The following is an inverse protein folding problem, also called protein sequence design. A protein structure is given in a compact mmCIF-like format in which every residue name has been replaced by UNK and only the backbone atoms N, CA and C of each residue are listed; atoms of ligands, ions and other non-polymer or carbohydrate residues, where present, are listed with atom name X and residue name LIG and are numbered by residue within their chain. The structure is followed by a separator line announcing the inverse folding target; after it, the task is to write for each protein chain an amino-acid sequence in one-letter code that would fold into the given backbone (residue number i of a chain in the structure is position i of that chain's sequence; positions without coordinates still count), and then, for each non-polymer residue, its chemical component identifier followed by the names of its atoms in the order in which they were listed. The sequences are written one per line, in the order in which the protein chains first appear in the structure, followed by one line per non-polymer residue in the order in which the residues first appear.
data_IF_002403126630
#
_entry.id   IF_002403126630
#
_cell.length_a   1.000
_cell.length_b   1.000
_cell.length_c   1.000
_cell.angle_alpha   90.00
_cell.angle_beta   90.00
_cell.angle_gamma   90.00
#
_symmetry.space_group_name_H-M   'P 1'
#
loop_
_entity.id
_entity.type
_entity.pdbx_description
1 polymer ?
#
# COMPACT_ATOMS: atom_id res chain seq x y z
N UNK A 1 22.35 -28.27 9.90
CA UNK A 1 21.92 -27.11 11.20
C UNK A 1 20.73 -26.39 10.20
N UNK A 2 19.64 -26.47 11.14
CA UNK A 2 18.63 -25.75 10.12
C UNK A 2 18.61 -24.31 11.38
N UNK A 3 18.30 -22.91 10.54
CA UNK A 3 18.24 -21.74 11.47
C UNK A 3 16.81 -21.27 10.37
N UNK A 4 15.64 -21.65 11.67
CA UNK A 4 14.26 -20.88 11.19
C UNK A 4 14.35 -19.44 11.95
N UNK A 5 13.88 -18.80 11.50
CA UNK A 5 13.89 -17.73 11.43
C UNK A 5 12.52 -17.18 11.94
N UNK A 6 12.57 -17.33 12.96
CA UNK A 6 11.00 -16.61 13.83
C UNK A 6 11.13 -15.06 14.11
N UNK A 7 10.22 -14.32 13.11
CA UNK A 7 10.48 -12.57 13.44
C UNK A 7 9.34 -12.04 14.45
N UNK A 8 9.98 -12.38 15.81
CA UNK A 8 9.59 -11.61 17.23
C UNK A 8 8.56 -10.68 16.73
N UNK A 9 7.48 -10.09 16.75
CA UNK A 9 6.86 -9.33 16.77
C UNK A 9 6.56 -8.48 18.15
N UNK A 10 7.06 -7.17 18.31
CA UNK A 10 7.31 -6.33 19.47
C UNK A 10 5.42 -5.47 19.35
N UNK A 11 4.57 -5.86 19.88
CA UNK A 11 3.30 -5.42 20.15
C UNK A 11 3.90 -4.14 20.76
N UNK A 12 2.97 -2.78 20.77
CA UNK A 12 2.22 -1.29 21.62
C UNK A 12 1.29 -1.08 21.16
N UNK A 13 1.00 -0.52 22.13
CA UNK A 13 -0.98 -0.38 22.64
C UNK A 13 -1.95 0.27 21.54
N UNK A 14 -2.81 0.35 21.45
CA UNK A 14 -4.32 0.65 20.56
C UNK A 14 -4.03 1.78 20.95
N UNK A 15 -4.25 2.49 19.52
CA UNK A 15 -5.20 3.76 18.64
C UNK A 15 -5.76 3.01 17.31
N UNK A 16 -7.27 2.90 17.22
CA UNK A 16 -8.15 2.88 16.33
C UNK A 16 -7.34 1.83 15.40
N UNK A 17 -7.81 0.89 15.26
CA UNK A 17 -6.89 0.22 13.95
C UNK A 17 -7.26 0.68 12.66
N UNK A 18 -6.24 1.80 12.06
CA UNK A 18 -6.63 1.35 10.76
C UNK A 18 -6.20 0.32 10.18
N UNK A 19 -6.86 -0.04 9.24
CA UNK A 19 -6.76 -1.62 8.19
C UNK A 19 -5.27 -1.36 8.69
N UNK A 20 -4.88 -2.65 9.04
CA UNK A 20 -3.08 -2.86 8.95
C UNK A 20 -2.95 -3.25 8.05
N UNK A 21 -3.68 -3.42 6.90
CA UNK A 21 -3.17 -4.33 5.55
C UNK A 21 -3.36 -3.43 4.17
N UNK A 22 -2.75 -3.32 3.24
CA UNK A 22 -3.33 -2.46 2.41
C UNK A 22 -4.84 -3.19 1.54
N UNK A 23 -5.83 -2.44 1.38
CA UNK A 23 -7.06 -3.31 0.81
C UNK A 23 -5.97 -3.78 -1.01
N UNK A 24 -5.75 -2.97 -1.54
CA UNK A 24 -4.58 -3.54 -2.79
C UNK A 24 -3.45 -3.42 -2.86
N UNK A 25 -2.43 -4.32 -3.69
CA UNK A 25 -1.35 -3.77 -3.73
C UNK A 25 -1.17 -3.88 -5.75
N UNK A 26 -0.24 -3.20 -6.22
CA UNK A 26 -0.10 -3.13 -7.80
C UNK A 26 1.34 -2.86 -7.77
N UNK A 27 1.82 -4.07 -8.38
CA UNK A 27 3.40 -3.77 -8.34
C UNK A 27 3.61 -4.23 -10.32
N UNK A 28 5.11 -3.25 -10.34
CA UNK A 28 5.64 -3.69 -11.53
C UNK A 28 7.44 -3.29 -11.36
N UNK A 29 7.79 -4.79 -11.70
CA UNK A 29 9.01 -5.17 -11.16
C UNK A 29 9.52 -4.71 -9.95
N UNK A 30 10.39 -3.82 -9.14
CA UNK A 30 10.94 -3.57 -7.63
C UNK A 30 10.12 -2.51 -7.40
N UNK A 31 8.91 -1.85 -7.63
CA UNK A 31 8.13 -0.89 -7.46
C UNK A 31 6.54 -1.38 -7.17
N UNK A 32 6.14 -1.23 -5.93
CA UNK A 32 4.78 -1.59 -5.62
C UNK A 32 3.82 -0.15 -5.28
N UNK A 33 3.03 0.41 -5.43
CA UNK A 33 1.54 1.03 -4.95
C UNK A 33 1.01 -0.09 -3.28
N UNK A 34 0.72 0.57 -2.48
CA UNK A 34 0.03 -0.17 -1.56
C UNK A 34 -0.81 1.19 -1.19
N UNK A 35 -2.45 0.41 -1.57
CA UNK A 35 -3.91 1.01 -1.85
C UNK A 35 -4.45 1.10 -0.31
N UNK A 36 -4.78 2.05 0.68
CA UNK A 36 -5.18 1.53 1.55
C UNK A 36 -6.77 2.36 1.79
N UNK A 37 -7.43 1.93 2.73
CA UNK A 37 -8.48 2.35 3.02
C UNK A 37 -8.48 3.18 4.18
N UNK A 38 -8.78 4.41 4.42
CA UNK A 38 -8.81 4.94 5.94
C UNK A 38 -9.78 5.55 5.62
N UNK A 39 -9.97 6.28 7.59
CA UNK A 39 -11.52 6.89 8.09
C UNK A 39 -10.72 8.29 8.26
N UNK A 40 -11.28 9.63 8.03
CA UNK A 40 -10.98 10.85 8.60
C UNK A 40 -11.68 11.09 9.87
N UNK A 41 -11.29 12.02 10.87
CA UNK A 41 -11.64 12.37 12.12
C UNK A 41 -13.50 12.56 12.18
N UNK A 42 -13.65 13.02 10.90
CA UNK A 42 -15.03 13.45 10.32
C UNK A 42 -15.72 11.93 10.29
N UNK A 43 -15.18 11.04 10.14
CA UNK A 43 -15.92 9.59 9.85
C UNK A 43 -15.96 9.46 8.00
N UNK A 44 -15.44 10.22 7.30
CA UNK A 44 -15.52 10.12 6.07
C UNK A 44 -14.63 9.64 5.77
N UNK A 45 -14.72 7.57 5.22
CA UNK A 45 -13.65 7.20 4.27
C UNK A 45 -13.02 7.66 2.93
N UNK A 46 -11.77 7.73 2.73
CA UNK A 46 -11.11 7.64 1.92
C UNK A 46 -10.14 7.41 1.36
N UNK A 47 -9.42 6.72 0.19
CA UNK A 47 -8.21 5.90 -0.44
C UNK A 47 -7.28 7.25 -0.19
N UNK A 48 -5.74 5.95 0.22
CA UNK A 48 -4.73 6.58 -0.30
C UNK A 48 -4.06 6.14 -0.81
N UNK A 49 -2.48 6.05 -1.31
CA UNK A 49 -1.44 5.17 -1.46
C UNK A 49 -0.18 5.65 -0.83
N UNK A 50 0.71 4.18 -1.11
CA UNK A 50 2.31 4.61 -0.44
C UNK A 50 2.69 3.78 -1.34
N UNK A 51 4.29 4.40 -1.95
CA UNK A 51 4.68 3.49 -3.23
C UNK A 51 5.74 3.19 -1.89
N UNK A 52 6.92 1.79 -2.19
CA UNK A 52 7.74 1.12 -2.09
C UNK A 52 8.44 0.51 -3.31
N UNK A 53 9.94 0.73 -3.11
CA UNK A 53 11.15 -0.16 -3.82
C UNK A 53 11.21 -1.19 -3.09
N UNK A 54 11.45 -2.88 -4.02
CA UNK A 54 12.19 -3.81 -2.99
C UNK A 54 13.49 -3.96 -3.67
N UNK A 55 14.15 -4.31 -2.33
CA UNK A 55 15.90 -4.43 -2.84
C UNK A 55 16.00 -5.77 -2.62
N UNK A 56 16.81 -6.13 -2.87
CA UNK A 56 17.95 -7.64 -2.47
C UNK A 56 19.51 -7.19 -1.79
N UNK A 57 20.17 -7.14 -1.64
CA UNK A 57 22.00 -7.28 -0.57
C UNK A 57 22.30 -8.58 -1.65
N UNK A 58 23.29 -7.75 -2.67
CA UNK A 58 23.73 -9.36 -3.59
C UNK A 58 25.15 -9.81 -2.14
N UNK A 59 24.85 -9.05 -1.29
CA UNK A 59 26.43 -9.38 -0.73
C UNK A 59 26.13 -9.95 0.82
N UNK A 60 24.44 -10.15 1.29
CA UNK A 60 24.32 -10.05 2.50
C UNK A 60 22.66 -11.69 2.33
N UNK A 61 22.58 -11.24 1.32
CA UNK A 61 21.34 -11.94 0.49
C UNK A 61 20.08 -11.77 0.83
N UNK A 62 19.95 -10.64 1.90
CA UNK A 62 18.69 -9.92 3.09
C UNK A 62 17.72 -9.12 1.75
N UNK A 63 16.68 -9.36 1.92
CA UNK A 63 15.95 -8.46 0.80
C UNK A 63 15.01 -7.15 2.22
N UNK A 64 14.68 -6.02 0.96
CA UNK A 64 13.39 -4.97 2.02
C UNK A 64 13.49 -3.92 0.89
N UNK A 65 12.71 -3.37 1.61
CA UNK A 65 11.90 -2.09 1.39
C UNK A 65 12.90 -1.14 1.22
N UNK A 66 12.48 0.10 0.76
CA UNK A 66 13.07 1.20 0.90
C UNK A 66 11.88 2.69 0.28
N UNK A 67 11.85 3.64 0.39
CA UNK A 67 11.23 4.96 -0.21
C UNK A 67 12.26 5.97 -1.14
N UNK A 68 14.03 5.06 -0.79
CA UNK A 68 14.38 5.87 -2.30
C UNK A 68 14.01 5.12 -3.52
N UNK A 69 14.41 6.31 -4.59
CA UNK A 69 14.27 5.72 -5.92
C UNK A 69 15.48 5.96 -6.54
N UNK A 70 15.42 5.17 -8.04
CA UNK A 70 16.38 5.71 -8.66
C UNK A 70 16.18 6.33 -10.50
N UNK A 71 16.44 6.88 -10.99
CA UNK A 71 16.30 7.59 -12.77
C UNK A 71 15.56 6.46 -12.81
N UNK A 72 16.54 4.87 -13.28
CA UNK A 72 15.92 3.79 -13.98
C UNK A 72 14.46 3.32 -13.03
N UNK A 73 13.77 3.94 -12.45
CA UNK A 73 12.91 3.30 -12.25
C UNK A 73 11.42 4.14 -12.35
N UNK A 74 11.70 5.41 -13.19
CA UNK A 74 10.75 6.59 -13.64
C UNK A 74 9.42 5.77 -13.93
N UNK A 75 9.80 4.69 -15.21
CA UNK A 75 8.46 4.42 -15.96
C UNK A 75 7.38 3.03 -15.43
N UNK A 76 8.67 2.39 -14.23
CA UNK A 76 7.58 1.79 -13.13
C UNK A 76 7.10 2.68 -12.04
N UNK A 77 7.32 3.48 -11.73
CA UNK A 77 6.81 4.66 -11.36
C UNK A 77 6.03 5.73 -11.80
N UNK A 78 6.07 5.96 -12.71
CA UNK A 78 4.88 6.21 -13.49
C UNK A 78 3.55 5.42 -13.38
N UNK A 79 3.96 4.19 -13.47
CA UNK A 79 2.51 3.50 -14.38
C UNK A 79 2.19 3.17 -12.84
N UNK A 80 2.51 2.46 -12.37
CA UNK A 80 2.42 2.36 -10.85
C UNK A 80 1.47 3.37 -10.45
N UNK A 81 1.74 4.11 -10.33
CA UNK A 81 1.32 5.71 -9.48
C UNK A 81 -0.12 5.97 -10.62
N UNK A 82 0.16 5.76 -11.49
CA UNK A 82 -0.83 5.95 -12.38
C UNK A 82 -2.20 4.92 -12.19
N UNK A 83 -1.55 3.52 -12.06
CA UNK A 83 -2.96 2.57 -12.46
C UNK A 83 -3.35 2.36 -10.36
N UNK A 84 -2.61 3.02 -9.40
CA UNK A 84 -3.07 2.90 -8.45
C UNK A 84 -4.17 4.73 -8.48
N UNK A 85 -3.98 5.40 -8.40
CA UNK A 85 -5.04 6.79 -8.61
C UNK A 85 -6.00 6.35 -9.66
N UNK A 86 -6.12 5.56 -10.55
CA UNK A 86 -7.22 4.64 -11.02
C UNK A 86 -7.98 4.06 -10.69
N UNK A 87 -7.47 2.94 -9.97
CA UNK A 87 -8.16 1.89 -9.30
C UNK A 87 -9.03 2.75 -8.16
N UNK A 88 -8.10 3.90 -7.18
CA UNK A 88 -8.92 4.54 -6.06
C UNK A 88 -10.12 5.62 -6.86
N UNK A 89 -10.30 5.94 -8.26
CA UNK A 89 -11.00 7.07 -8.83
C UNK A 89 -12.51 6.04 -9.35
N UNK A 90 -11.79 4.60 -9.40
CA UNK A 90 -13.01 3.67 -9.71
C UNK A 90 -13.92 3.20 -8.42
N UNK A 91 -13.43 2.87 -6.93
CA UNK A 91 -13.68 2.75 -5.71
C UNK A 91 -14.52 3.86 -4.98
N UNK A 92 -14.33 4.94 -5.23
CA UNK A 92 -14.83 6.39 -5.00
C UNK A 92 -15.72 6.43 -5.47
N UNK A 93 -16.17 6.36 -7.05
CA UNK A 93 -17.23 6.38 -7.64
C UNK A 93 -18.28 5.07 -7.20
N UNK A 94 -17.86 3.89 -7.09
CA UNK A 94 -18.56 2.79 -6.81
C UNK A 94 -19.33 3.24 -4.76
N UNK A 95 -18.03 3.49 -4.22
CA UNK A 95 -18.62 3.99 -2.97
C UNK A 95 -19.37 5.31 -2.74
N UNK A 96 -19.41 5.95 -3.24
CA UNK A 96 -20.29 7.55 -3.98
C UNK A 96 -21.98 6.99 -4.00
N UNK A 97 -21.73 5.76 -5.49
CA UNK A 97 -22.69 5.28 -5.68
C UNK A 97 -24.07 4.80 -4.63
N UNK A 98 -23.14 3.73 -3.74
CA UNK A 98 -23.67 2.84 -3.16
C UNK A 98 -24.57 3.47 -1.36
N UNK A 99 -23.34 4.77 -1.46
CA UNK A 99 -23.96 5.96 -0.57
C UNK A 99 -25.18 6.41 -0.88
N UNK A 100 -25.56 6.80 -2.05
CA UNK A 100 -26.50 7.37 -2.80
C UNK A 100 -27.91 6.57 -2.88
N UNK A 101 -27.48 5.43 -3.33
CA UNK A 101 -28.55 4.41 -3.56
C UNK A 101 -29.04 3.59 -1.82
N UNK A 102 -28.47 3.70 -0.75
CA UNK A 102 -29.28 3.36 0.46
C UNK A 102 -30.19 4.74 1.35
N UNK A 103 -29.52 5.84 0.92
CA UNK A 103 -30.26 7.05 0.92
C UNK A 103 -31.38 7.28 0.85
N UNK A 104 -31.64 6.30 -0.59
CA UNK A 104 -32.92 6.36 -1.13
C UNK A 104 -34.22 5.42 -0.90
#
# INVERSE_FOLDING_TARGET
MTIETETTSISSERKSQEPRDPVHIIREGAIAASIWKRQGPSGFAYFDFTLSRSWKSASTERTGYSKNYFSRNVEELISVSRKAADWIAEHEQKDSLQASALAA
#
